data_IF_590396956188
#
_entry.id   IF_590396956188
#
_cell.length_a   1.000
_cell.length_b   1.000
_cell.length_c   1.000
_cell.angle_alpha   90.00
_cell.angle_beta   90.00
_cell.angle_gamma   90.00
#
_symmetry.space_group_name_H-M   'P 1'
#
loop_
_entity.id
_entity.type
_entity.pdbx_description
1 polymer ?
#
# COMPACT_ATOMS: atom_id res chain seq x y z
N UNK A 1 -21.04 4.72 -17.32
CA UNK A 1 -22.12 4.77 -15.93
C UNK A 1 -22.29 3.06 -16.00
N UNK A 2 -21.93 2.18 -15.40
CA UNK A 2 -21.89 1.06 -15.27
C UNK A 2 -22.10 0.23 -13.86
N UNK A 3 -23.57 -0.52 -13.93
CA UNK A 3 -23.93 -0.87 -12.17
C UNK A 3 -23.16 -2.31 -12.48
N UNK A 4 -22.37 -2.35 -11.24
CA UNK A 4 -21.61 -3.40 -10.50
C UNK A 4 -23.00 -4.52 -9.71
N UNK A 5 -24.01 -5.48 -10.60
CA UNK A 5 -24.41 -5.68 -9.94
C UNK A 5 -23.41 -7.04 -8.79
N UNK A 6 -23.86 -6.45 -7.65
CA UNK A 6 -23.51 -7.48 -6.56
C UNK A 6 -24.09 -8.82 -6.13
N UNK A 7 -23.66 -9.97 -7.05
CA UNK A 7 -24.09 -11.30 -7.00
C UNK A 7 -23.42 -11.81 -5.44
N UNK A 8 -23.94 -11.32 -4.09
CA UNK A 8 -23.76 -12.19 -3.14
C UNK A 8 -24.06 -13.49 -3.22
N UNK A 9 -23.55 -14.75 -3.62
CA UNK A 9 -23.63 -15.88 -3.77
C UNK A 9 -24.08 -16.56 -2.05
N UNK A 10 -25.45 -16.84 -2.25
CA UNK A 10 -26.18 -17.19 -1.11
C UNK A 10 -25.93 -18.99 -1.19
N UNK A 11 -25.09 -19.61 -0.92
CA UNK A 11 -24.94 -20.92 -0.69
C UNK A 11 -25.04 -21.34 0.81
N UNK A 12 -26.31 -22.41 0.66
CA UNK A 12 -26.96 -23.25 1.85
C UNK A 12 -25.65 -24.51 1.98
N UNK A 13 -24.81 -24.28 3.25
CA UNK A 13 -23.73 -25.36 3.18
C UNK A 13 -24.43 -26.58 3.37
N UNK A 14 -24.92 -26.74 3.83
CA UNK A 14 -25.82 -28.01 4.94
C UNK A 14 -26.15 -28.69 3.56
N UNK A 15 -26.39 -28.80 2.04
CA UNK A 15 -26.31 -29.48 1.37
C UNK A 15 -25.28 -30.10 0.43
N UNK A 16 -25.27 -31.41 0.15
CA UNK A 16 -23.78 -32.06 -0.85
C UNK A 16 -23.57 -31.09 -1.86
N UNK A 17 -24.54 -30.54 -2.46
CA UNK A 17 -24.23 -29.88 -3.60
C UNK A 17 -23.63 -28.64 -3.09
N UNK A 18 -23.58 -27.56 -2.27
CA UNK A 18 -22.69 -26.98 -1.46
C UNK A 18 -21.21 -27.45 -1.00
N UNK A 19 -21.41 -28.61 -0.56
CA UNK A 19 -19.99 -28.81 -0.40
C UNK A 19 -18.73 -29.00 -1.21
N UNK A 20 -19.86 -29.62 -2.57
CA UNK A 20 -18.75 -29.63 -3.69
C UNK A 20 -18.38 -28.57 -4.08
N UNK A 21 -19.69 -27.52 -3.93
CA UNK A 21 -19.10 -26.37 -4.68
C UNK A 21 -17.85 -25.22 -4.38
N UNK A 22 -17.64 -25.63 -3.00
CA UNK A 22 -16.73 -25.19 -1.83
C UNK A 22 -15.43 -25.81 -1.90
N UNK A 23 -15.66 -26.99 -2.51
CA UNK A 23 -14.30 -27.92 -2.83
C UNK A 23 -13.80 -27.79 -4.39
N UNK A 24 -15.13 -27.31 -4.83
CA UNK A 24 -14.14 -27.06 -6.24
C UNK A 24 -13.44 -25.12 -6.16
N UNK A 25 -14.03 -24.70 -5.59
CA UNK A 25 -13.78 -22.98 -5.34
C UNK A 25 -12.13 -23.08 -4.55
N UNK A 26 -12.13 -24.49 -3.58
CA UNK A 26 -10.80 -24.34 -2.77
C UNK A 26 -9.80 -24.89 -3.71
N UNK A 27 -10.26 -26.20 -4.82
CA UNK A 27 -8.97 -26.67 -5.98
C UNK A 27 -8.93 -25.46 -6.52
N UNK A 28 -9.92 -24.69 -7.15
CA UNK A 28 -9.58 -23.21 -8.06
C UNK A 28 -7.67 -21.97 -7.24
N UNK A 29 -8.37 -22.11 -6.12
CA UNK A 29 -7.00 -21.59 -5.15
C UNK A 29 -5.86 -22.19 -5.84
N UNK A 30 -5.44 -22.96 -5.93
CA UNK A 30 -4.61 -23.68 -6.77
C UNK A 30 -4.18 -22.94 -7.82
N UNK A 31 -4.88 -22.03 -8.71
CA UNK A 31 -4.55 -21.37 -9.50
C UNK A 31 -4.39 -20.14 -9.19
N UNK A 32 -4.68 -19.53 -8.31
CA UNK A 32 -4.06 -18.10 -7.54
C UNK A 32 -2.76 -17.58 -8.50
N UNK A 33 -2.04 -18.36 -8.62
CA UNK A 33 -0.28 -17.79 -8.44
C UNK A 33 -1.03 -17.58 -10.47
N UNK A 34 -1.29 -17.99 -10.91
CA UNK A 34 -1.94 -17.75 -12.45
C UNK A 34 -2.75 -16.57 -12.60
N UNK A 35 -3.18 -16.21 -11.92
CA UNK A 35 -3.63 -14.91 -11.85
C UNK A 35 -3.28 -13.44 -12.18
N UNK A 36 -3.90 -12.55 -13.14
CA UNK A 36 -2.77 -11.57 -13.15
C UNK A 36 -2.80 -10.63 -11.97
N UNK A 37 -4.08 -10.83 -11.36
CA UNK A 37 -3.90 -10.21 -9.39
C UNK A 37 -2.89 -10.51 -8.82
N UNK A 38 -2.97 -11.50 -8.92
CA UNK A 38 -1.26 -12.34 -7.73
C UNK A 38 0.17 -11.69 -8.36
N UNK A 39 0.30 -11.28 -10.24
CA UNK A 39 1.61 -11.00 -10.46
C UNK A 39 1.15 -9.38 -9.69
N UNK A 40 0.42 -8.48 -9.70
CA UNK A 40 0.26 -7.58 -9.32
C UNK A 40 0.68 -7.12 -8.13
N UNK A 41 0.15 -7.83 -7.18
CA UNK A 41 0.33 -8.25 -5.51
C UNK A 41 1.38 -8.55 -5.55
N UNK A 42 2.20 -9.60 -5.97
CA UNK A 42 3.74 -9.82 -5.94
C UNK A 42 4.42 -8.40 -6.42
N UNK A 43 4.34 -7.94 -7.30
CA UNK A 43 5.60 -6.66 -7.82
C UNK A 43 5.39 -6.07 -6.83
N UNK A 44 4.00 -5.27 -5.79
CA UNK A 44 3.99 -4.41 -4.97
C UNK A 44 4.59 -4.97 -3.95
N UNK A 45 4.66 -5.85 -3.31
CA UNK A 45 5.46 -6.95 -2.14
C UNK A 45 6.66 -6.63 -2.64
N UNK A 46 7.20 -7.35 -3.56
CA UNK A 46 9.13 -6.86 -3.93
C UNK A 46 9.34 -5.62 -4.21
N UNK A 47 8.62 -4.73 -4.81
CA UNK A 47 8.80 -3.39 -4.80
C UNK A 47 9.04 -2.96 -3.13
N UNK A 48 8.04 -3.11 -2.54
CA UNK A 48 8.05 -2.44 -0.94
C UNK A 48 9.34 -3.16 -0.50
N UNK A 49 9.49 -4.34 -0.10
CA UNK A 49 10.66 -5.24 0.01
C UNK A 49 11.98 -4.69 -0.32
N UNK A 50 12.43 -3.88 -1.79
CA UNK A 50 13.35 -3.58 -2.24
C UNK A 50 13.42 -2.24 -1.59
N UNK A 51 12.46 -1.15 -0.94
CA UNK A 51 12.58 0.09 -0.64
C UNK A 51 12.62 -0.12 0.80
N UNK A 52 12.60 -1.36 1.70
CA UNK A 52 12.80 -1.07 3.15
C UNK A 52 14.23 -1.94 3.19
N UNK A 53 14.73 -2.92 2.57
CA UNK A 53 16.13 -2.57 2.26
C UNK A 53 16.95 -2.13 1.64
N UNK A 54 16.81 -0.83 1.07
CA UNK A 54 17.30 0.12 0.66
C UNK A 54 17.33 1.27 1.96
N UNK A 55 16.17 1.14 2.59
CA UNK A 55 16.24 2.03 3.93
C UNK A 55 16.99 1.21 5.08
N UNK A 56 17.21 0.68 5.09
CA UNK A 56 17.83 -0.32 6.48
C UNK A 56 19.40 0.12 5.81
N UNK A 57 19.67 0.24 5.01
CA UNK A 57 21.47 0.90 5.08
C UNK A 57 21.36 2.38 4.92
N UNK A 58 20.54 2.70 5.25
CA UNK A 58 20.59 4.71 5.62
C UNK A 58 20.20 4.80 7.29
N UNK A 59 18.79 3.40 8.16
CA UNK A 59 18.41 3.85 9.37
C UNK A 59 17.28 2.45 9.17
N UNK A 60 17.82 1.79 10.59
CA UNK A 60 16.83 0.90 10.88
C UNK A 60 15.22 1.40 11.29
N UNK A 61 15.13 2.80 11.86
CA UNK A 61 14.06 3.78 11.83
C UNK A 61 13.20 3.87 10.95
N UNK A 62 13.97 4.38 10.28
CA UNK A 62 13.06 4.30 8.87
C UNK A 62 12.81 3.40 7.84
N UNK A 63 13.41 2.43 7.72
CA UNK A 63 12.94 0.99 7.25
C UNK A 63 11.80 0.68 8.34
N UNK A 64 11.85 0.69 9.47
CA UNK A 64 10.54 0.50 10.20
C UNK A 64 9.22 1.26 9.58
N UNK A 65 9.08 2.73 9.53
CA UNK A 65 8.26 3.75 9.12
C UNK A 65 7.45 2.82 7.28
N UNK A 66 8.67 2.53 6.71
CA UNK A 66 8.24 2.14 5.68
C UNK A 66 7.43 1.11 5.46
N UNK A 67 7.82 0.28 6.38
CA UNK A 67 7.17 -1.54 6.82
C UNK A 67 5.91 -1.44 7.18
N UNK A 68 5.62 -0.15 7.95
CA UNK A 68 4.27 0.11 8.58
C UNK A 68 3.85 0.88 7.53
N UNK A 69 3.88 1.55 6.63
CA UNK A 69 3.33 1.70 5.57
C UNK A 69 2.43 0.66 5.08
N UNK A 70 2.34 -0.86 5.03
CA UNK A 70 1.16 -1.71 4.69
C UNK A 70 0.32 -2.06 4.78
N UNK A 71 0.10 -1.64 6.14
CA UNK A 71 -0.63 -1.07 6.76
C UNK A 71 -2.30 -0.40 6.02
N UNK A 72 -1.78 0.59 5.19
CA UNK A 72 -2.21 1.67 4.25
C UNK A 72 -3.71 0.67 3.51
N UNK A 73 -2.88 -0.36 3.02
CA UNK A 73 -3.49 -1.50 1.96
C UNK A 73 -3.92 -2.84 2.69
N UNK A 74 -5.50 -2.48 2.85
CA UNK A 74 -6.24 -3.37 3.53
C UNK A 74 -7.71 -3.30 3.34
N UNK A 75 -8.62 -4.74 3.03
CA UNK A 75 -10.00 -4.46 2.82
C UNK A 75 -9.83 -4.88 0.73
N UNK A 76 -11.19 -4.70 0.34
CA UNK A 76 -11.49 -4.57 -0.80
C UNK A 76 -12.19 -4.09 -1.41
N UNK A 77 -12.12 -3.57 -2.69
CA UNK A 77 -12.95 -2.85 -3.44
C UNK A 77 -12.19 -1.16 -3.26
N UNK A 78 -12.90 -0.63 -2.70
CA UNK A 78 -12.93 1.07 -2.90
C UNK A 78 -11.79 1.73 -1.66
N UNK A 79 -11.59 0.62 -0.79
CA UNK A 79 -10.70 0.82 0.76
C UNK A 79 -9.60 0.17 0.17
N UNK A 80 -8.93 -0.76 -0.75
CA UNK A 80 -8.43 -1.27 -1.09
C UNK A 80 -7.56 -0.19 -2.44
N UNK A 81 -8.18 0.24 -3.31
CA UNK A 81 -7.79 1.14 -3.96
C UNK A 81 -7.23 1.81 -3.54
N UNK A 82 -8.09 2.87 -2.42
CA UNK A 82 -7.50 4.34 -1.61
C UNK A 82 -6.51 3.75 -1.09
N UNK A 83 -6.21 2.73 -0.39
CA UNK A 83 -4.81 2.32 0.61
C UNK A 83 -3.73 2.47 -0.73
N UNK A 84 -4.00 1.69 -1.73
CA UNK A 84 -3.24 1.74 -2.72
C UNK A 84 -2.78 3.26 -3.46
N UNK A 85 -3.42 4.09 -3.60
CA UNK A 85 -3.37 5.42 -3.95
C UNK A 85 -2.01 6.04 -2.85
N UNK A 86 -2.82 6.17 -2.02
CA UNK A 86 -2.28 6.51 -0.68
C UNK A 86 -0.42 5.93 -0.30
N UNK A 87 -0.51 5.01 -0.59
CA UNK A 87 0.54 4.47 -0.59
C UNK A 87 1.36 4.42 -1.74
N UNK A 88 1.35 4.37 -2.85
CA UNK A 88 2.00 5.25 -3.89
C UNK A 88 2.01 7.02 -4.03
N UNK A 89 1.63 7.77 -3.57
CA UNK A 89 1.90 8.80 -3.24
C UNK A 89 2.78 9.10 -2.37
N UNK A 90 2.82 8.10 -1.21
CA UNK A 90 4.01 8.50 -0.17
C UNK A 90 5.39 7.93 -0.56
N UNK A 91 5.31 6.79 -1.20
CA UNK A 91 6.56 6.17 -1.95
C UNK A 91 7.34 7.29 -2.91
N UNK A 92 6.36 7.87 -3.80
CA UNK A 92 6.82 8.55 -4.89
C UNK A 92 7.60 9.84 -4.42
N UNK A 93 6.49 10.80 -3.80
CA UNK A 93 6.75 11.60 -3.17
C UNK A 93 8.01 12.36 -1.40
N UNK A 94 8.03 10.78 -0.89
CA UNK A 94 9.04 10.66 0.41
C UNK A 94 10.06 9.42 0.71
N UNK A 95 9.30 7.87 0.26
CA UNK A 95 9.67 6.95 0.56
C UNK A 95 11.30 7.42 -0.90
N UNK A 96 11.18 7.23 -1.78
CA UNK A 96 11.85 7.16 -3.43
C UNK A 96 13.24 8.38 -2.80
N UNK A 97 12.38 9.92 -3.00
CA UNK A 97 13.34 10.95 -2.46
C UNK A 97 14.40 10.92 -0.99
N UNK A 98 13.80 10.24 -0.40
CA UNK A 98 14.58 9.55 1.40
C UNK A 98 15.76 8.67 0.98
N UNK A 99 15.52 8.19 0.04
CA UNK A 99 15.60 6.41 -0.30
C UNK A 99 17.52 6.82 -1.36
N UNK A 100 17.75 8.44 -2.14
CA UNK A 100 17.84 9.13 -2.61
C UNK A 100 18.76 9.88 -1.70
N UNK A 101 18.87 9.83 -0.39
CA UNK A 101 19.73 10.92 0.54
C UNK A 101 18.88 12.26 0.13
N UNK A 102 17.98 12.54 -0.25
CA UNK A 102 17.77 14.12 0.18
C UNK A 102 17.34 14.50 1.06
N UNK A 103 17.19 13.97 2.28
CA UNK A 103 16.76 14.23 3.50
C UNK A 103 17.65 13.28 4.56
N UNK A 104 17.79 13.78 5.43
CA UNK A 104 18.80 13.51 6.72
C UNK A 104 17.37 12.31 6.91
N UNK A 105 18.30 11.22 7.79
CA UNK A 105 17.88 9.82 8.10
C UNK A 105 16.35 10.79 9.12
N UNK A 106 15.96 11.13 9.98
CA UNK A 106 15.71 11.74 10.86
C UNK A 106 14.23 12.46 10.05
N UNK A 107 14.95 13.10 9.40
CA UNK A 107 13.23 14.04 8.77
C UNK A 107 13.13 12.90 7.81
N UNK A 108 13.64 12.27 7.01
CA UNK A 108 13.04 11.43 6.23
C UNK A 108 11.86 10.50 7.21
N UNK A 109 12.54 9.47 8.26
CA UNK A 109 11.52 9.05 9.47
C UNK A 109 10.34 9.79 9.50
N UNK A 110 10.64 10.87 10.07
CA UNK A 110 9.54 11.89 10.54
C UNK A 110 8.66 11.90 9.33
N UNK A 111 8.95 12.64 8.27
CA UNK A 111 8.33 12.45 6.64
C UNK A 111 7.08 11.28 6.68
N UNK A 112 8.02 10.23 6.44
CA UNK A 112 7.13 8.51 6.08
C UNK A 112 6.06 8.36 7.52
N UNK A 113 6.47 8.86 8.53
CA UNK A 113 5.79 8.59 9.88
C UNK A 113 4.71 9.46 10.10
N UNK A 114 4.77 10.73 9.52
CA UNK A 114 3.53 11.99 9.52
C UNK A 114 2.59 11.62 8.51
N UNK A 115 3.44 11.15 7.07
CA UNK A 115 2.61 10.85 5.95
C UNK A 115 1.27 9.37 6.10
N UNK A 116 2.54 8.70 6.74
CA UNK A 116 1.06 7.06 7.12
C UNK A 116 0.09 7.86 7.82
N UNK A 117 0.22 8.39 9.47
CA UNK A 117 -0.46 8.99 10.65
C UNK A 117 -1.63 9.48 9.66
N UNK A 118 -1.46 10.48 8.89
CA UNK A 118 -2.35 11.40 7.94
C UNK A 118 -3.36 10.66 7.08
N UNK A 119 -2.86 9.33 6.16
CA UNK A 119 -3.51 8.56 5.53
C UNK A 119 -4.06 7.45 6.43
N UNK A 120 -3.68 7.35 7.31
CA UNK A 120 -5.08 6.37 7.82
C UNK A 120 -5.90 6.73 8.50
N UNK A 121 -5.54 8.33 8.81
CA UNK A 121 -6.75 9.05 9.57
C UNK A 121 -7.95 9.56 8.75
N UNK A 122 -7.81 9.58 7.14
CA UNK A 122 -8.14 10.52 6.62
C UNK A 122 -9.02 9.39 5.65
N UNK A 123 -10.60 9.67 5.85
CA UNK A 123 -11.08 8.53 4.95
C UNK A 123 -11.20 9.22 3.23
N UNK A 124 -10.96 10.83 2.75
CA UNK A 124 -11.77 11.74 2.07
C UNK A 124 -9.82 11.88 1.09
N UNK A 125 -8.97 11.98 1.76
CA UNK A 125 -7.29 12.14 1.16
C UNK A 125 -6.83 13.16 1.11
N UNK A 126 -8.00 14.43 1.38
CA UNK A 126 -6.81 16.31 1.54
C UNK A 126 -6.02 15.99 2.65
N UNK A 127 -5.81 15.37 3.48
CA UNK A 127 -4.92 15.68 4.73
C UNK A 127 -3.62 14.98 4.34
N UNK A 128 -3.55 14.02 3.58
CA UNK A 128 -2.29 13.54 3.05
C UNK A 128 -1.97 13.97 1.98
N UNK A 129 -2.61 14.94 1.54
CA UNK A 129 -2.02 15.76 -0.32
C UNK A 129 -1.52 17.06 0.44
N UNK A 130 -1.95 17.72 1.74
CA UNK A 130 -1.25 18.84 2.74
C UNK A 130 -0.03 18.31 2.92
N UNK A 131 0.33 17.16 3.43
CA UNK A 131 1.10 16.36 3.93
C UNK A 131 2.53 16.69 2.71
N UNK A 132 2.16 16.08 1.61
CA UNK A 132 3.03 15.62 0.54
C UNK A 132 3.25 16.79 0.28
N UNK A 133 2.40 17.79 -0.16
CA UNK A 133 2.94 19.31 -0.68
C UNK A 133 3.68 19.62 0.45
N UNK A 134 3.41 19.44 1.96
CA UNK A 134 4.59 20.65 2.67
C UNK A 134 6.09 19.55 2.66
N UNK A 135 6.15 18.26 2.58
CA UNK A 135 6.99 17.46 2.42
C UNK A 135 7.86 17.80 1.18
N UNK A 136 7.57 17.89 -0.21
CA UNK A 136 7.67 18.17 -1.34
C UNK A 136 8.33 19.59 -1.25
N UNK A 137 7.60 20.48 -0.48
CA UNK A 137 8.34 22.07 -0.51
C UNK A 137 10.13 22.28 0.15
N UNK A 138 9.64 21.11 1.18
CA UNK A 138 11.12 20.72 2.42
C UNK A 138 12.18 20.48 1.16
N UNK A 139 11.87 19.33 0.71
CA UNK A 139 12.67 18.30 -0.51
C UNK A 139 13.35 19.44 -1.36
N UNK A 140 12.59 20.63 -2.55
CA UNK A 140 13.10 21.39 -3.31
C UNK A 140 13.96 22.33 -2.98
N UNK A 141 13.49 23.10 -1.15
CA UNK A 141 14.31 24.54 -0.76
C UNK A 141 15.29 23.30 -0.08
N UNK A 142 15.49 22.34 0.32
CA UNK A 142 16.93 21.88 0.75
C UNK A 142 17.87 21.27 0.09
N UNK A 143 17.88 21.63 -1.22
CA UNK A 143 18.81 21.51 -1.77
C UNK A 143 20.09 22.32 -2.34
N UNK A 144 21.32 22.69 -1.21
CA UNK A 144 22.38 23.31 -1.42
C UNK A 144 22.98 22.76 -3.02
N UNK A 145 23.53 23.83 -3.86
CA UNK A 145 24.24 22.90 -4.88
C UNK A 145 25.70 22.37 -4.79
#
# INVERSE_FOLDING_TARGET
WGKRSNFGIRLKTTTVLGYLLLRVLAKLARWRPGTYRYSEEQNLILNWLKDVDAALSISGELALEIVECARLIKGYGETYRRGLVNYHSIRENIILPSLGHRLSAEKARDAVSNARVAALSDPEGTRLDLVLTEISNLITQGSPG
#
